data_IF_803226629080
#
_entry.id   IF_803226629080
#
_cell.length_a   1.000
_cell.length_b   1.000
_cell.length_c   1.000
_cell.angle_alpha   90.00
_cell.angle_beta   90.00
_cell.angle_gamma   90.00
#
_symmetry.space_group_name_H-M   'P 1'
#
loop_
_entity.id
_entity.type
_entity.pdbx_description
1 polymer ?
#
# COMPACT_ATOMS: atom_id res chain seq x y z
N UNK A 1 25.96 -13.12 -5.79
CA UNK A 1 27.24 -12.23 -6.73
C UNK A 1 27.23 -11.12 -6.36
N UNK A 2 28.13 -10.38 -6.45
CA UNK A 2 28.76 -8.89 -6.14
C UNK A 2 28.77 -8.30 -7.14
N UNK A 3 28.45 -6.79 -7.82
CA UNK A 3 29.14 -6.07 -8.73
C UNK A 3 29.38 -4.56 -8.29
N UNK A 4 30.62 -4.52 -7.98
CA UNK A 4 30.92 -3.52 -7.93
C UNK A 4 30.10 -2.05 -8.48
N UNK A 5 30.10 -1.00 -8.21
CA UNK A 5 29.45 -0.15 -8.78
C UNK A 5 30.66 0.80 -9.70
N UNK A 6 31.64 1.13 -8.78
CA UNK A 6 33.24 1.70 -9.64
C UNK A 6 33.21 0.99 -10.51
N UNK A 7 33.07 -0.45 -11.18
CA UNK A 7 33.54 -1.49 -12.20
C UNK A 7 32.63 -1.03 -13.37
N UNK A 8 31.44 -0.50 -12.89
CA UNK A 8 30.03 -0.18 -13.67
C UNK A 8 30.49 1.04 -14.99
N UNK A 9 29.33 1.77 -15.94
CA UNK A 9 29.87 2.70 -17.00
C UNK A 9 29.36 3.90 -16.27
N UNK A 10 30.24 4.81 -15.67
CA UNK A 10 30.14 6.49 -15.17
C UNK A 10 29.53 7.31 -16.63
N UNK A 11 28.34 7.92 -16.52
CA UNK A 11 27.99 8.87 -17.33
C UNK A 11 27.83 10.41 -16.04
N UNK A 12 28.71 11.34 -16.22
CA UNK A 12 28.60 12.36 -15.35
C UNK A 12 29.21 12.22 -13.92
N UNK A 13 28.68 10.83 -13.37
CA UNK A 13 29.59 10.33 -12.10
C UNK A 13 30.76 10.21 -11.86
N UNK A 14 31.34 10.16 -10.55
CA UNK A 14 32.51 9.58 -10.44
C UNK A 14 33.19 8.39 -9.23
N UNK A 15 33.73 8.35 -9.61
CA UNK A 15 34.50 7.07 -8.51
C UNK A 15 35.09 7.92 -7.19
N UNK A 16 34.92 7.02 -5.97
CA UNK A 16 35.03 7.85 -4.61
C UNK A 16 35.84 7.30 -3.80
N UNK A 17 36.57 7.29 -2.61
CA UNK A 17 36.93 6.47 -1.28
C UNK A 17 37.01 7.10 0.01
N UNK A 18 36.25 8.28 -0.33
CA UNK A 18 36.30 9.64 0.99
C UNK A 18 35.47 8.52 1.71
N UNK A 19 34.28 8.34 1.55
CA UNK A 19 33.71 7.64 2.85
C UNK A 19 33.80 6.23 2.96
N UNK A 20 34.42 6.14 4.29
CA UNK A 20 35.00 4.59 4.58
C UNK A 20 34.04 3.67 4.47
N UNK A 21 34.20 2.33 4.79
CA UNK A 21 33.88 1.00 4.60
C UNK A 21 32.98 0.55 3.12
N UNK A 22 33.34 1.09 1.99
CA UNK A 22 33.13 0.63 1.25
C UNK A 22 33.63 -0.95 0.27
N UNK A 23 32.95 -1.34 -0.61
CA UNK A 23 33.00 -2.46 -0.87
C UNK A 23 34.39 -2.85 -2.46
N UNK A 24 35.33 -3.65 -2.33
CA UNK A 24 35.71 -3.58 -4.15
C UNK A 24 37.10 -2.15 -3.52
N UNK A 25 37.23 -1.86 -4.60
CA UNK A 25 38.23 -0.39 -4.22
C UNK A 25 37.52 1.03 -4.34
N UNK A 26 36.63 0.83 -3.89
CA UNK A 26 35.67 2.49 -3.91
C UNK A 26 34.29 2.12 -4.53
N UNK A 27 33.71 3.47 -4.80
CA UNK A 27 32.17 3.50 -4.83
C UNK A 27 32.05 4.41 -5.88
N UNK A 28 30.15 4.63 -6.39
CA UNK A 28 30.39 5.82 -7.49
C UNK A 28 29.50 7.21 -6.52
N UNK A 29 29.76 7.86 -7.01
CA UNK A 29 28.77 9.43 -6.44
C UNK A 29 29.33 10.48 -7.35
N UNK A 30 28.09 11.48 -6.71
CA UNK A 30 28.50 13.04 -7.74
C UNK A 30 27.09 12.60 -8.74
N UNK A 31 25.67 12.10 -8.32
CA UNK A 31 24.60 12.31 -9.24
C UNK A 31 23.75 13.35 -8.69
N UNK A 32 24.33 14.52 -9.32
CA UNK A 32 24.32 16.14 -9.25
C UNK A 32 23.55 16.77 -10.36
N UNK A 33 23.54 16.06 -11.52
CA UNK A 33 23.33 16.74 -13.02
C UNK A 33 21.77 15.78 -13.22
N UNK A 34 20.69 15.81 -13.93
CA UNK A 34 19.54 15.11 -14.67
C UNK A 34 20.14 13.97 -15.65
N UNK A 35 21.20 14.22 -16.55
CA UNK A 35 21.52 13.44 -16.97
C UNK A 35 22.70 12.26 -16.11
N UNK A 36 23.26 12.20 -14.96
CA UNK A 36 23.98 11.88 -14.47
C UNK A 36 23.62 10.26 -14.16
N UNK A 37 24.57 9.36 -14.64
CA UNK A 37 23.78 7.59 -14.60
C UNK A 37 25.17 6.87 -14.12
N UNK A 38 24.68 5.58 -13.59
CA UNK A 38 25.49 4.19 -13.21
C UNK A 38 25.04 3.52 -14.11
N UNK A 39 25.50 2.93 -14.78
CA UNK A 39 25.59 1.14 -15.24
C UNK A 39 26.34 0.32 -14.92
N UNK A 40 25.76 -0.55 -14.02
CA UNK A 40 26.40 -1.64 -13.56
C UNK A 40 26.37 -3.13 -14.35
N UNK A 41 27.18 -3.92 -14.82
CA UNK A 41 26.57 -4.96 -15.27
C UNK A 41 26.38 -6.31 -15.30
N UNK A 42 25.10 -6.88 -14.81
CA UNK A 42 24.76 -8.31 -13.69
C UNK A 42 25.31 -9.21 -14.60
N UNK A 43 25.73 -9.80 -14.60
CA UNK A 43 26.11 -11.46 -14.95
C UNK A 43 25.47 -12.62 -14.21
N UNK A 44 24.22 -13.14 -15.06
CA UNK A 44 23.29 -14.04 -14.40
C UNK A 44 23.67 -15.45 -15.31
N UNK A 45 24.23 -16.41 -14.10
CA UNK A 45 24.19 -17.58 -15.55
C UNK A 45 23.38 -18.31 -15.85
N UNK A 46 22.01 -18.20 -15.54
CA UNK A 46 20.57 -18.55 -16.46
C UNK A 46 20.02 -17.68 -16.44
N UNK A 47 19.11 -17.69 -17.05
CA UNK A 47 17.67 -16.97 -16.95
C UNK A 47 16.82 -17.18 -15.75
N UNK A 48 15.99 -15.90 -15.05
CA UNK A 48 14.99 -16.27 -14.13
C UNK A 48 15.51 -15.21 -12.98
N UNK A 49 14.78 -15.43 -12.08
CA UNK A 49 14.45 -14.12 -10.72
C UNK A 49 15.40 -14.34 -9.97
N UNK A 50 15.99 -13.10 -9.72
CA UNK A 50 16.63 -12.80 -8.62
C UNK A 50 16.47 -12.27 -7.91
N UNK A 51 16.84 -12.05 -6.30
CA UNK A 51 16.52 -11.23 -5.33
C UNK A 51 18.06 -9.97 -5.54
N UNK A 52 17.68 -8.89 -5.68
CA UNK A 52 18.89 -7.62 -5.90
C UNK A 52 18.78 -6.87 -4.35
N UNK A 53 20.26 -6.67 -4.19
CA UNK A 53 20.32 -5.43 -2.78
C UNK A 53 21.07 -4.60 -3.83
N UNK A 54 20.80 -3.50 -3.07
CA UNK A 54 21.94 -1.68 -3.39
C UNK A 54 22.50 -1.82 -2.21
N UNK A 55 24.08 -1.75 -2.68
CA UNK A 55 25.20 -1.17 -1.12
C UNK A 55 25.10 0.27 -1.88
N UNK A 56 24.51 0.95 -0.57
CA UNK A 56 24.42 2.33 -0.52
C UNK A 56 24.94 3.54 0.28
N UNK A 57 25.03 4.72 0.37
CA UNK A 57 24.90 6.02 1.30
C UNK A 57 24.46 6.77 0.68
N UNK A 58 23.52 6.95 1.86
CA UNK A 58 22.39 8.52 1.66
C UNK A 58 23.07 9.45 2.85
N UNK A 59 23.99 9.95 2.51
CA UNK A 59 24.43 10.86 3.66
C UNK A 59 23.62 12.39 3.62
N UNK A 60 22.47 12.73 2.92
CA UNK A 60 21.91 14.06 2.34
C UNK A 60 20.31 13.71 2.87
N UNK A 61 20.04 12.94 3.73
CA UNK A 61 18.83 12.94 4.11
C UNK A 61 17.79 11.98 2.78
N UNK A 62 16.58 11.79 2.81
CA UNK A 62 16.29 10.88 2.00
C UNK A 62 15.97 11.16 0.31
N UNK A 63 16.58 10.17 0.00
CA UNK A 63 16.73 10.36 -1.94
C UNK A 63 15.91 9.27 -2.48
N UNK A 64 15.87 9.47 -3.91
CA UNK A 64 15.32 8.53 -4.58
C UNK A 64 15.81 8.61 -5.66
N UNK A 65 16.35 7.40 -6.43
CA UNK A 65 16.45 6.94 -8.23
C UNK A 65 15.77 6.37 -8.88
N UNK A 66 15.51 6.63 -10.15
CA UNK A 66 14.92 6.01 -11.07
C UNK A 66 15.59 4.76 -11.92
N UNK A 67 15.23 3.65 -11.85
CA UNK A 67 15.99 2.50 -11.70
C UNK A 67 15.42 2.05 -13.34
N UNK A 68 16.53 1.30 -14.31
CA UNK A 68 16.32 0.98 -15.66
C UNK A 68 16.75 -0.61 -15.63
N UNK A 69 16.05 -1.57 -16.50
CA UNK A 69 17.10 -2.51 -16.35
C UNK A 69 16.76 -3.27 -18.54
N UNK A 70 18.07 -3.31 -18.65
CA UNK A 70 18.45 -3.99 -20.02
C UNK A 70 17.87 -2.34 -21.03
N UNK A 71 18.02 -0.87 -20.38
CA UNK A 71 17.38 0.02 -21.39
C UNK A 71 15.74 0.05 -20.70
N UNK A 72 15.11 -0.50 -20.63
CA UNK A 72 13.77 -0.48 -20.12
C UNK A 72 13.34 0.39 -18.21
N UNK A 73 12.60 1.36 -18.29
CA UNK A 73 12.33 1.44 -16.84
C UNK A 73 11.64 0.24 -16.55
N UNK A 74 12.75 0.16 -14.83
CA UNK A 74 12.22 -0.78 -14.09
C UNK A 74 11.08 -0.67 -12.82
N UNK A 75 11.70 0.41 -12.27
CA UNK A 75 10.80 1.19 -10.84
C UNK A 75 11.76 2.27 -10.49
N UNK A 76 11.40 3.07 -9.60
CA UNK A 76 12.22 3.25 -8.45
C UNK A 76 12.75 3.04 -7.05
N UNK A 77 13.66 3.37 -6.57
CA UNK A 77 14.42 3.35 -5.19
C UNK A 77 14.74 4.31 -4.05
N UNK A 78 13.70 4.53 -3.04
CA UNK A 78 13.66 5.24 -1.80
C UNK A 78 15.15 4.64 -1.05
N UNK A 79 16.06 5.59 -1.32
CA UNK A 79 17.29 5.60 -0.46
C UNK A 79 16.97 6.47 1.14
N UNK A 80 16.89 5.77 1.91
CA UNK A 80 16.53 6.39 3.51
C UNK A 80 18.10 6.76 3.74
N UNK A 81 18.41 7.97 4.92
CA UNK A 81 19.14 8.60 5.02
C UNK A 81 20.23 7.62 5.94
N UNK A 82 21.47 7.71 5.44
CA UNK A 82 22.28 6.92 6.27
C UNK A 82 23.41 7.62 6.61
N UNK A 83 24.62 7.13 7.77
CA UNK A 83 25.60 7.87 8.35
C UNK A 83 27.00 7.03 7.78
N UNK A 84 26.96 5.80 6.62
CA UNK A 84 28.11 5.40 5.93
C UNK A 84 26.91 4.48 5.37
N UNK A 85 27.77 3.36 4.62
CA UNK A 85 27.11 2.43 3.43
C UNK A 85 26.47 1.20 4.46
N UNK A 86 25.41 0.80 3.88
CA UNK A 86 24.22 -0.11 4.39
C UNK A 86 24.10 -0.80 3.31
N UNK A 87 23.11 -2.08 3.29
CA UNK A 87 22.71 -2.31 2.54
C UNK A 87 21.15 -2.15 2.60
N UNK A 88 20.58 -2.09 1.18
CA UNK A 88 18.83 -1.94 0.76
C UNK A 88 18.72 -3.24 0.29
N UNK A 89 17.55 -4.24 0.76
CA UNK A 89 17.21 -5.14 -0.12
C UNK A 89 16.07 -4.55 -0.71
N UNK A 90 16.43 -4.59 -1.82
CA UNK A 90 15.52 -3.96 -3.12
C UNK A 90 14.15 -4.75 -2.97
N UNK A 91 14.50 -5.38 -3.47
CA UNK A 91 13.51 -6.81 -4.20
C UNK A 91 14.15 -7.59 -5.49
N UNK A 92 12.62 -8.40 -6.09
CA UNK A 92 13.39 -9.03 -6.98
C UNK A 92 13.17 -9.04 -8.74
N UNK A 93 14.33 -9.16 -9.70
CA UNK A 93 14.36 -8.66 -11.00
C UNK A 93 14.47 -9.85 -11.66
N UNK A 94 13.88 -9.79 -12.76
CA UNK A 94 13.84 -10.61 -13.65
C UNK A 94 15.08 -10.49 -14.75
N UNK A 95 16.38 -11.97 -14.41
CA UNK A 95 17.90 -11.43 -15.15
C UNK A 95 17.61 -12.67 -16.80
N UNK A 96 18.10 -11.91 -17.49
CA UNK A 96 18.03 -12.93 -19.30
C UNK A 96 19.79 -14.09 -18.78
N UNK A 97 19.62 -14.70 -18.78
CA UNK A 97 21.10 -15.78 -19.02
C UNK A 97 22.32 -14.15 -19.45
N UNK A 98 23.27 -14.34 -19.11
CA UNK A 98 24.44 -13.85 -19.25
C UNK A 98 24.06 -12.02 -18.70
N UNK A 99 25.10 -11.35 -19.47
CA UNK A 99 25.32 -9.63 -19.27
C UNK A 99 23.67 -9.26 -19.58
N UNK A 100 23.33 -8.42 -18.18
CA UNK A 100 21.89 -7.22 -18.44
C UNK A 100 22.80 -6.06 -17.36
N UNK A 101 22.17 -4.98 -17.90
CA UNK A 101 22.37 -3.83 -17.75
C UNK A 101 21.38 -3.05 -16.71
N UNK A 102 21.80 -3.04 -15.45
CA UNK A 102 21.13 -2.35 -14.10
C UNK A 102 21.48 -1.04 -14.22
N UNK A 103 20.71 -0.03 -13.92
CA UNK A 103 21.07 1.34 -14.58
C UNK A 103 20.36 2.16 -13.45
N UNK A 104 21.01 3.47 -12.57
CA UNK A 104 20.91 4.51 -12.22
C UNK A 104 20.73 5.29 -12.33
N UNK A 105 19.80 6.13 -12.49
CA UNK A 105 19.86 7.67 -12.62
C UNK A 105 19.57 8.35 -11.29
N UNK A 106 19.93 9.90 -12.03
CA UNK A 106 19.87 10.69 -10.70
C UNK A 106 19.13 11.11 -9.88
N UNK A 107 17.68 11.22 -10.30
CA UNK A 107 16.43 10.97 -9.55
C UNK A 107 16.49 12.32 -8.48
N UNK A 108 16.29 12.24 -7.28
CA UNK A 108 16.67 13.38 -6.14
C UNK A 108 18.17 13.70 -6.33
N UNK A 109 19.50 12.58 -6.75
CA UNK A 109 20.57 13.02 -6.45
C UNK A 109 21.37 12.81 -5.05
N UNK A 110 22.31 13.44 -4.63
CA UNK A 110 23.22 13.26 -3.93
C UNK A 110 23.49 11.88 -2.82
N UNK A 111 23.07 10.58 -3.78
CA UNK A 111 23.60 9.55 -2.81
C UNK A 111 24.72 8.85 -3.42
N UNK A 112 25.51 7.77 -2.41
CA UNK A 112 26.33 7.04 -3.55
C UNK A 112 25.83 6.02 -3.44
N UNK A 113 26.22 4.94 -4.52
CA UNK A 113 26.24 3.86 -5.04
C UNK A 113 27.80 3.05 -4.55
N UNK A 114 27.38 2.23 -3.91
CA UNK A 114 28.61 0.65 -3.39
C UNK A 114 28.93 -0.50 -4.58
N UNK A 115 27.62 -1.47 -4.40
CA UNK A 115 27.74 -2.29 -5.35
C UNK A 115 26.11 -2.82 -5.69
N UNK A 116 25.93 -3.64 -6.73
CA UNK A 116 24.73 -4.56 -6.57
C UNK A 116 25.00 -5.61 -6.56
N UNK A 117 24.05 -6.06 -5.71
CA UNK A 117 23.84 -7.70 -5.79
C UNK A 117 22.88 -8.51 -5.72
N UNK A 118 23.20 -9.68 -6.32
CA UNK A 118 21.99 -10.18 -7.04
C UNK A 118 22.43 -11.81 -6.35
N UNK A 119 21.25 -12.73 -6.12
CA UNK A 119 21.16 -14.02 -5.73
C UNK A 119 19.93 -14.50 -6.34
N UNK A 120 20.41 -16.00 -7.20
CA UNK A 120 18.94 -16.31 -7.45
C UNK A 120 17.91 -16.61 -6.51
N UNK A 121 16.83 -16.77 -6.66
CA UNK A 121 15.35 -16.97 -5.94
C UNK A 121 14.87 -18.46 -7.05
N UNK A 122 14.79 -19.23 -5.29
CA UNK A 122 13.67 -20.50 -5.69
C UNK A 122 12.43 -20.09 -6.02
N UNK A 123 12.09 -21.40 -6.76
CA UNK A 123 10.02 -20.87 -6.94
C UNK A 123 9.59 -20.70 -5.41
N UNK A 124 8.80 -19.69 -5.64
CA UNK A 124 8.26 -19.40 -5.09
C UNK A 124 7.31 -20.68 -4.35
N UNK A 125 7.22 -20.84 -2.90
CA UNK A 125 6.31 -22.06 -2.39
C UNK A 125 4.54 -21.68 -2.59
N UNK A 126 3.75 -22.48 -1.85
CA UNK A 126 2.63 -22.47 -2.25
C UNK A 126 2.25 -21.18 -0.32
N UNK A 127 1.39 -20.09 -0.99
CA UNK A 127 0.60 -19.14 0.51
C UNK A 127 0.79 -19.88 1.64
N UNK A 128 1.38 -19.71 2.46
CA UNK A 128 0.62 -20.24 3.99
C UNK A 128 -0.10 -20.15 5.09
N UNK A 129 -1.75 -18.86 4.43
CA UNK A 129 -2.56 -17.98 4.94
C UNK A 129 -3.30 -19.29 5.10
N UNK A 130 -3.99 -19.55 6.13
CA UNK A 130 -4.80 -20.11 6.52
C UNK A 130 -6.81 -19.39 6.24
N UNK A 131 -7.70 -20.01 6.35
CA UNK A 131 -9.07 -19.21 6.60
C UNK A 131 -9.60 -19.20 7.96
N UNK A 132 -8.54 -18.50 8.39
CA UNK A 132 -9.06 -18.06 10.19
C UNK A 132 -8.82 -16.78 10.28
N UNK A 133 -9.99 -15.84 10.38
CA UNK A 133 -10.04 -14.50 10.76
C UNK A 133 -9.41 -14.12 12.33
N UNK A 134 -8.80 -12.84 12.70
CA UNK A 134 -8.08 -13.18 14.11
C UNK A 134 -9.75 -12.78 15.40
N UNK A 135 -10.99 -12.14 14.33
CA UNK A 135 -12.31 -12.54 15.64
C UNK A 135 -12.58 -13.44 15.48
N UNK A 136 -12.71 -14.52 16.63
CA UNK A 136 -13.14 -15.80 16.70
C UNK A 136 -15.16 -15.79 16.77
N UNK A 137 -15.48 -14.90 16.41
CA UNK A 137 -17.01 -14.44 16.23
C UNK A 137 -17.27 -14.29 14.97
N UNK A 138 -16.53 -14.35 14.02
CA UNK A 138 -16.09 -13.72 12.49
C UNK A 138 -17.48 -14.72 12.02
N UNK A 139 -18.53 -13.31 11.28
CA UNK A 139 -20.11 -13.72 10.47
C UNK A 139 -19.66 -14.89 9.83
N UNK A 140 -20.51 -15.04 9.03
CA UNK A 140 -20.20 -16.44 7.77
C UNK A 140 -20.10 -15.87 6.83
N UNK A 141 -20.41 -14.79 6.78
CA UNK A 141 -20.19 -13.69 5.53
C UNK A 141 -19.03 -13.27 5.41
N UNK A 142 -18.64 -12.75 6.83
CA UNK A 142 -16.77 -12.17 6.85
C UNK A 142 -16.13 -13.68 6.14
N UNK A 143 -15.99 -15.24 7.27
CA UNK A 143 -15.16 -16.09 6.49
C UNK A 143 -15.62 -16.57 5.45
N UNK A 144 -16.73 -16.40 4.68
CA UNK A 144 -16.71 -17.36 3.38
C UNK A 144 -16.01 -15.88 2.43
N UNK A 145 -16.18 -14.84 2.27
CA UNK A 145 -15.17 -13.32 1.60
C UNK A 145 -13.74 -14.15 1.81
N UNK A 146 -13.29 -14.19 3.32
CA UNK A 146 -11.76 -14.51 3.14
C UNK A 146 -11.16 -15.48 2.59
N UNK A 147 -12.19 -16.80 2.96
CA UNK A 147 -12.03 -17.61 1.89
C UNK A 147 -12.28 -18.00 0.38
N UNK A 148 -13.09 -16.68 0.06
CA UNK A 148 -12.98 -16.21 -1.36
C UNK A 148 -11.74 -16.07 -1.97
N UNK A 149 -11.42 -14.50 -1.13
CA UNK A 149 -10.01 -13.98 -1.60
C UNK A 149 -8.79 -15.12 -1.08
N UNK A 150 -8.49 -15.92 -0.52
CA UNK A 150 -7.87 -17.18 -0.18
C UNK A 150 -7.84 -17.99 -1.66
N UNK A 151 -9.17 -18.50 -2.01
CA UNK A 151 -8.73 -19.54 -3.03
C UNK A 151 -8.48 -18.95 -4.31
N UNK A 152 -8.22 -17.72 -4.37
CA UNK A 152 -7.50 -16.84 -5.84
C UNK A 152 -6.42 -16.47 -5.04
N UNK A 153 -5.96 -16.43 -4.20
CA UNK A 153 -4.64 -15.58 -4.32
C UNK A 153 -3.22 -16.58 -4.27
N UNK A 154 -2.65 -15.71 -5.42
CA UNK A 154 -1.91 -16.56 -6.16
C UNK A 154 -2.16 -16.81 -7.24
N UNK A 155 -3.63 -16.57 -7.85
CA UNK A 155 -3.93 -17.45 -8.95
C UNK A 155 -4.72 -16.04 -9.98
N UNK A 156 -5.30 -15.17 -9.46
CA UNK A 156 -6.09 -14.16 -10.15
C UNK A 156 -5.76 -12.69 -9.15
N UNK A 157 -5.99 -11.55 -9.45
CA UNK A 157 -5.90 -10.21 -8.67
C UNK A 157 -7.38 -10.00 -9.11
N UNK A 158 -8.01 -9.33 -7.70
CA UNK A 158 -9.20 -9.07 -7.88
C UNK A 158 -9.26 -7.51 -8.67
N UNK A 159 -10.00 -7.06 -9.49
CA UNK A 159 -10.08 -5.70 -9.59
C UNK A 159 -11.07 -4.14 -8.76
N UNK A 160 -9.98 -3.56 -8.97
CA UNK A 160 -11.05 -2.47 -7.40
C UNK A 160 -10.76 -1.05 -7.73
N UNK A 161 -11.70 -0.18 -7.48
CA UNK A 161 -12.07 1.31 -7.89
C UNK A 161 -12.51 2.00 -6.14
N UNK A 162 -11.63 3.10 -6.04
CA UNK A 162 -12.30 3.75 -4.91
C UNK A 162 -13.61 4.89 -5.68
N UNK A 163 -14.71 4.71 -4.83
CA UNK A 163 -15.97 5.75 -4.81
C UNK A 163 -16.70 4.31 -6.26
N UNK A 164 -18.05 4.61 -5.66
CA UNK A 164 -19.33 3.81 -6.46
C UNK A 164 -19.31 4.59 -7.84
N UNK A 165 -19.47 5.83 -7.92
CA UNK A 165 -19.70 6.44 -9.24
C UNK A 165 -19.08 5.90 -10.39
N UNK A 166 -17.79 6.47 -9.81
CA UNK A 166 -16.31 6.07 -10.36
C UNK A 166 -16.27 4.47 -11.44
N UNK A 167 -16.72 3.70 -10.57
CA UNK A 167 -16.96 2.18 -10.64
C UNK A 167 -17.59 1.78 -11.20
N UNK A 168 -19.02 2.84 -11.52
CA UNK A 168 -20.08 2.41 -12.62
C UNK A 168 -19.47 2.90 -14.02
N UNK A 169 -19.06 4.82 -13.79
CA UNK A 169 -18.76 5.02 -15.03
C UNK A 169 -17.31 3.75 -15.86
N UNK A 170 -16.36 2.78 -15.06
CA UNK A 170 -15.60 2.46 -15.81
C UNK A 170 -16.21 0.81 -16.21
N UNK A 171 -17.77 0.61 -16.21
CA UNK A 171 -18.75 -0.43 -16.75
C UNK A 171 -19.30 0.68 -18.00
N UNK A 172 -19.72 1.61 -18.34
CA UNK A 172 -20.10 2.33 -18.99
C UNK A 172 -18.73 2.94 -20.38
N UNK A 173 -17.31 3.05 -19.97
CA UNK A 173 -16.54 2.95 -21.06
C UNK A 173 -15.98 1.75 -21.18
N UNK A 174 -15.35 0.86 -20.26
CA UNK A 174 -14.76 -0.41 -20.55
C UNK A 174 -15.47 -1.64 -20.57
N UNK A 175 -16.74 -1.52 -20.39
CA UNK A 175 -18.21 -2.48 -19.86
C UNK A 175 -18.04 -3.47 -19.06
N UNK A 176 -17.14 -3.19 -18.35
CA UNK A 176 -16.82 -4.32 -17.09
C UNK A 176 -17.54 -3.14 -15.28
N UNK A 177 -17.26 -4.18 -14.75
CA UNK A 177 -17.52 -3.33 -13.23
C UNK A 177 -16.15 -4.20 -12.42
N UNK A 178 -15.85 -3.40 -11.24
CA UNK A 178 -14.67 -3.87 -10.52
C UNK A 178 -15.39 -4.50 -10.02
N UNK A 179 -14.35 -5.63 -9.24
CA UNK A 179 -14.90 -6.54 -7.84
C UNK A 179 -14.87 -6.19 -6.91
N UNK A 180 -14.06 -5.60 -6.09
CA UNK A 180 -13.97 -4.63 -5.38
C UNK A 180 -14.05 -2.92 -5.50
N UNK A 181 -15.16 -2.21 -4.39
CA UNK A 181 -15.29 -0.94 -4.45
C UNK A 181 -14.39 -0.76 -3.01
N UNK A 182 -13.73 0.38 -3.14
CA UNK A 182 -13.57 1.40 -2.05
C UNK A 182 -14.08 2.88 -1.70
N UNK A 183 -15.03 2.52 -0.53
CA UNK A 183 -15.47 3.94 0.06
C UNK A 183 -15.00 4.37 1.36
N UNK A 184 -15.56 5.41 1.75
CA UNK A 184 -15.18 6.60 2.60
C UNK A 184 -15.95 6.41 3.92
N UNK A 185 -15.67 6.69 4.90
CA UNK A 185 -17.20 7.07 6.54
C UNK A 185 -16.19 8.36 6.74
N UNK A 186 -15.29 9.20 6.28
CA UNK A 186 -14.97 10.69 6.29
C UNK A 186 -15.98 11.38 7.20
N UNK A 187 -17.12 11.44 6.30
CA UNK A 187 -18.19 12.69 6.23
C UNK A 187 -19.16 12.03 7.31
N UNK A 188 -19.25 10.52 7.93
CA UNK A 188 -19.51 10.43 9.34
C UNK A 188 -19.01 11.01 10.48
N UNK A 189 -17.35 11.44 9.91
CA UNK A 189 -16.40 12.09 11.72
C UNK A 189 -17.48 12.94 12.39
N UNK A 190 -17.85 13.14 13.84
CA UNK A 190 -18.66 13.75 14.42
C UNK A 190 -18.28 15.41 14.09
N UNK A 191 -16.89 15.71 14.21
CA UNK A 191 -16.20 17.17 13.97
C UNK A 191 -16.77 17.92 12.59
N UNK A 192 -16.85 16.56 11.06
CA UNK A 192 -17.59 16.96 9.91
C UNK A 192 -18.99 16.72 10.17
N UNK A 193 -19.76 16.72 10.64
CA UNK A 193 -21.16 16.79 10.97
C UNK A 193 -21.55 17.29 11.78
N UNK A 194 -20.57 18.13 13.13
CA UNK A 194 -20.37 19.25 13.34
C UNK A 194 -20.20 20.60 12.84
N UNK A 195 -20.06 20.69 11.25
CA UNK A 195 -19.50 21.48 10.17
C UNK A 195 -20.64 21.35 9.20
N UNK A 196 -21.71 20.08 9.59
CA UNK A 196 -22.84 20.10 8.57
C UNK A 196 -22.71 19.12 7.90
N UNK A 197 -21.48 18.40 7.48
CA UNK A 197 -21.29 17.29 6.86
C UNK A 197 -22.71 16.30 6.63
N UNK A 198 -23.50 15.58 5.78
CA UNK A 198 -23.67 14.45 5.90
C UNK A 198 -23.18 13.35 4.52
N UNK A 199 -23.77 12.45 4.77
CA UNK A 199 -22.94 10.81 4.39
C UNK A 199 -24.29 9.81 3.92
N UNK A 200 -23.99 9.50 2.63
CA UNK A 200 -24.83 8.64 1.87
C UNK A 200 -24.19 7.48 1.62
N UNK A 201 -22.91 6.90 2.43
CA UNK A 201 -22.07 6.01 1.86
C UNK A 201 -22.58 4.75 2.38
N UNK A 202 -22.79 4.36 3.00
CA UNK A 202 -23.42 3.43 3.62
C UNK A 202 -24.99 2.88 2.98
N UNK A 203 -25.55 3.86 2.07
CA UNK A 203 -26.55 3.69 1.01
C UNK A 203 -25.82 3.40 -0.27
N UNK A 204 -24.44 3.89 -0.25
CA UNK A 204 -23.84 3.35 -1.32
C UNK A 204 -23.61 1.96 -1.69
N UNK A 205 -22.90 1.58 -0.47
CA UNK A 205 -22.38 -0.01 -0.14
C UNK A 205 -23.32 -0.78 0.13
N UNK A 206 -24.75 -0.65 0.41
CA UNK A 206 -26.03 -1.48 0.24
C UNK A 206 -26.04 -1.45 -1.43
N UNK A 207 -25.49 -0.49 -1.85
CA UNK A 207 -26.29 -0.31 -3.34
C UNK A 207 -24.98 -1.43 -4.03
N UNK A 208 -23.74 -1.25 -3.64
CA UNK A 208 -23.21 -1.99 -4.44
C UNK A 208 -23.08 -3.41 -3.61
N UNK A 209 -23.31 -3.93 -2.75
CA UNK A 209 -23.88 -4.87 -2.55
C UNK A 209 -24.94 -5.56 -3.30
N UNK A 210 -25.95 -5.34 -3.68
CA UNK A 210 -26.91 -5.85 -4.43
C UNK A 210 -26.60 -5.80 -5.60
N UNK A 211 -25.44 -5.76 -6.23
CA UNK A 211 -24.69 -6.33 -7.32
C UNK A 211 -23.67 -7.30 -6.97
N UNK A 212 -23.59 -7.32 -6.47
CA UNK A 212 -22.84 -8.50 -5.31
C UNK A 212 -21.29 -8.49 -5.37
N UNK A 213 -21.02 -6.83 -5.23
CA UNK A 213 -19.85 -6.58 -4.93
C UNK A 213 -19.19 -7.20 -3.64
N UNK A 214 -17.78 -6.89 -3.50
CA UNK A 214 -16.60 -6.64 -2.71
C UNK A 214 -16.46 -5.34 -1.61
N UNK A 215 -16.91 -5.00 -0.58
CA UNK A 215 -16.86 -3.38 -0.25
C UNK A 215 -15.59 -3.63 0.97
N UNK A 216 -14.31 -2.69 0.17
CA UNK A 216 -13.37 -2.51 1.42
C UNK A 216 -13.78 -0.82 1.62
N UNK A 217 -13.51 -0.80 3.07
CA UNK A 217 -13.55 0.85 3.61
C UNK A 217 -12.76 1.29 4.12
N UNK A 218 -12.21 2.39 4.33
CA UNK A 218 -11.47 3.56 5.06
C UNK A 218 -11.82 4.24 5.61
N UNK A 219 -11.13 5.13 6.46
CA UNK A 219 -11.97 6.59 7.39
C UNK A 219 -11.17 7.29 7.32
N UNK A 220 -10.97 8.23 6.51
CA UNK A 220 -9.96 9.35 6.98
C UNK A 220 -10.60 10.09 7.65
N UNK A 221 -10.32 9.90 9.02
CA UNK A 221 -10.50 10.41 10.02
C UNK A 221 -10.52 11.90 10.81
N UNK A 222 -11.51 12.61 10.50
CA UNK A 222 -11.35 14.05 11.46
C UNK A 222 -10.74 13.87 12.61
N UNK A 223 -9.92 14.55 13.20
CA UNK A 223 -9.58 14.27 14.66
C UNK A 223 -10.87 15.30 15.09
N UNK A 224 -11.23 14.05 16.32
CA UNK A 224 -11.59 14.94 17.05
C UNK A 224 -12.11 16.03 17.77
N UNK A 225 -11.38 16.61 18.05
CA UNK A 225 -11.10 18.01 18.08
C UNK A 225 -9.95 18.65 17.86
N UNK A 226 -9.87 19.91 18.15
CA UNK A 226 -8.46 20.77 18.29
C UNK A 226 -8.18 21.43 16.29
N UNK A 227 -9.04 21.17 15.76
CA UNK A 227 -8.88 21.72 14.84
C UNK A 227 -8.28 22.75 14.65
N UNK A 228 -8.01 23.04 13.14
CA UNK A 228 -6.78 24.63 13.04
C UNK A 228 -8.31 25.92 12.70
N UNK A 229 -9.05 24.95 11.56
CA UNK A 229 -9.66 25.38 11.14
C UNK A 229 -9.49 27.19 10.74
N UNK A 230 -8.66 27.29 9.61
CA UNK A 230 -8.47 28.02 8.87
C UNK A 230 -8.33 28.23 7.63
N UNK A 231 -8.46 29.48 6.87
CA UNK A 231 -8.13 29.65 5.51
C UNK A 231 -7.67 28.14 4.90
N UNK A 232 -5.74 28.23 5.64
CA UNK A 232 -5.19 27.25 4.99
C UNK A 232 -5.39 26.01 4.97
N UNK A 233 -5.64 25.58 6.34
CA UNK A 233 -6.16 24.25 7.27
C UNK A 233 -7.63 24.80 7.89
N UNK A 234 -8.53 24.23 6.66
CA UNK A 234 -9.97 24.63 7.16
C UNK A 234 -9.90 23.14 7.31
N UNK A 235 -11.43 23.10 8.50
CA UNK A 235 -11.95 21.94 9.19
C UNK A 235 -11.69 20.52 8.51
N UNK A 236 -12.49 20.99 7.30
CA UNK A 236 -12.69 19.42 6.08
C UNK A 236 -11.35 18.82 6.28
N UNK A 237 -10.10 19.25 6.20
CA UNK A 237 -8.55 19.00 6.74
C UNK A 237 -8.42 18.04 7.68
N UNK A 238 -9.37 18.29 9.10
CA UNK A 238 -8.97 17.97 9.88
C UNK A 238 -8.32 16.67 10.07
N UNK A 239 -8.24 15.64 9.22
CA UNK A 239 -7.25 14.38 9.30
C UNK A 239 -6.16 14.44 9.01
N UNK A 240 -5.94 15.25 8.54
CA UNK A 240 -4.60 15.58 8.68
C UNK A 240 -3.63 16.38 9.31
N UNK A 241 -2.26 15.61 10.21
CA UNK A 241 -1.14 16.62 11.15
C UNK A 241 -1.39 17.89 11.04
N UNK A 242 -1.34 18.52 9.75
CA UNK A 242 -1.16 20.21 9.79
C UNK A 242 -2.69 20.58 9.41
N UNK A 243 -3.51 19.89 9.85
CA UNK A 243 -4.85 20.11 9.86
C UNK A 243 -5.31 20.43 11.57
N UNK A 244 -4.66 19.74 12.43
CA UNK A 244 -4.92 20.13 13.84
C UNK A 244 -3.89 19.88 14.68
N UNK A 245 -4.16 20.19 15.84
CA UNK A 245 -2.92 20.09 17.36
C UNK A 245 -3.44 19.42 18.20
N UNK A 246 -4.40 18.52 17.78
CA UNK A 246 -4.50 16.70 18.68
C UNK A 246 -3.65 15.98 18.86
N UNK A 247 -3.22 15.92 20.22
CA UNK A 247 -2.41 14.75 20.33
C UNK A 247 -2.64 13.77 20.87
N UNK A 248 -2.59 12.58 19.92
CA UNK A 248 -3.23 11.00 20.54
C UNK A 248 -2.22 10.45 21.43
N UNK A 249 -1.06 10.78 21.43
CA UNK A 249 -0.33 10.64 22.51
C UNK A 249 -0.48 10.38 23.86
N UNK A 250 -1.15 12.02 23.96
CA UNK A 250 -1.33 12.40 25.72
C UNK A 250 -3.38 12.20 25.65
N UNK A 251 -3.47 11.75 24.44
CA UNK A 251 -5.26 11.13 24.91
C UNK A 251 -5.49 9.98 25.31
N UNK A 252 -4.06 9.24 24.58
CA UNK A 252 -4.04 7.87 25.21
C UNK A 252 -3.64 7.72 26.34
N UNK A 253 -2.59 8.59 26.75
CA UNK A 253 -2.07 8.45 28.52
C UNK A 253 -3.01 8.50 29.10
N UNK A 254 -3.73 9.32 28.69
CA UNK A 254 -4.98 9.57 29.98
C UNK A 254 -6.28 9.11 29.87
N UNK A 255 -6.58 8.03 29.88
CA UNK A 255 -7.94 7.24 29.16
C UNK A 255 -8.81 7.89 30.28
N UNK A 256 -9.02 8.68 31.42
CA UNK A 256 -10.25 9.72 31.72
C UNK A 256 -10.63 10.79 31.30
N UNK A 257 -9.55 11.31 30.36
CA UNK A 257 -9.45 12.72 29.71
C UNK A 257 -10.37 12.95 28.87
N UNK A 258 -10.86 14.11 28.86
CA UNK A 258 -11.88 14.53 27.55
C UNK A 258 -11.73 13.79 26.13
N UNK A 259 -10.47 14.03 25.59
CA UNK A 259 -9.92 13.76 24.68
C UNK A 259 -10.11 12.15 24.31
N UNK A 260 -10.13 11.44 25.25
CA UNK A 260 -9.58 10.09 25.32
C UNK A 260 -11.02 9.89 25.09
N UNK A 261 -11.77 10.32 25.66
CA UNK A 261 -13.87 10.10 25.32
C UNK A 261 -13.97 10.74 24.41
N UNK A 262 -13.77 11.82 23.54
CA UNK A 262 -13.71 12.25 22.05
C UNK A 262 -13.66 10.80 21.27
N UNK A 263 -12.30 10.64 21.34
CA UNK A 263 -11.65 9.43 20.81
C UNK A 263 -12.96 8.17 20.65
N UNK A 264 -13.18 7.85 21.98
CA UNK A 264 -14.46 6.86 22.08
C UNK A 264 -15.83 6.93 21.33
N UNK A 265 -16.06 8.47 21.46
CA UNK A 265 -16.94 8.80 20.96
C UNK A 265 -17.20 8.94 19.51
N UNK A 266 -16.03 8.93 18.94
CA UNK A 266 -15.73 8.77 17.39
C UNK A 266 -16.39 7.40 16.55
N UNK A 267 -15.65 6.76 17.40
CA UNK A 267 -15.42 4.88 17.23
C UNK A 267 -16.64 4.74 17.18
N UNK A 268 -17.46 5.19 18.42
CA UNK A 268 -18.88 5.04 18.37
C UNK A 268 -20.22 5.10 17.35
N UNK A 269 -19.69 6.54 16.99
CA UNK A 269 -20.46 7.36 16.02
C UNK A 269 -20.09 5.78 14.87
N UNK A 270 -18.98 5.71 14.14
CA UNK A 270 -18.36 5.12 13.21
C UNK A 270 -19.07 3.66 13.35
N UNK A 271 -19.03 2.91 14.59
CA UNK A 271 -19.56 1.57 14.94
C UNK A 271 -20.96 1.22 14.55
N UNK A 272 -21.65 2.47 14.97
CA UNK A 272 -23.35 2.67 14.60
C UNK A 272 -23.39 2.82 12.85
N UNK A 273 -22.58 2.47 12.05
CA UNK A 273 -22.88 2.75 10.70
C UNK A 273 -22.25 1.29 10.08
N UNK A 274 -20.89 0.72 10.66
CA UNK A 274 -20.92 -0.73 10.60
C UNK A 274 -21.54 -1.69 11.10
N UNK A 275 -22.88 -1.41 11.94
CA UNK A 275 -23.48 -1.92 12.83
C UNK A 275 -24.85 -2.14 11.37
N UNK A 276 -25.17 -1.32 10.75
CA UNK A 276 -26.03 -1.53 9.56
C UNK A 276 -25.56 -2.11 8.55
N UNK A 277 -24.43 -2.35 8.32
CA UNK A 277 -23.76 -3.21 7.04
C UNK A 277 -23.52 -4.31 7.55
N UNK A 278 -23.55 -4.72 9.21
CA UNK A 278 -23.52 -6.11 9.71
C UNK A 278 -24.73 -6.38 9.72
N UNK A 279 -25.91 -5.96 10.07
CA UNK A 279 -27.29 -6.11 10.04
C UNK A 279 -27.87 -6.73 8.50
N UNK A 280 -27.03 -5.89 7.59
CA UNK A 280 -27.52 -5.95 6.16
C UNK A 280 -26.47 -7.48 5.54
N UNK A 281 -25.86 -7.88 6.51
CA UNK A 281 -24.95 -9.34 6.61
C UNK A 281 -23.91 -9.09 4.99
N UNK A 282 -23.56 -7.55 5.34
CA UNK A 282 -22.58 -7.34 4.42
C UNK A 282 -20.61 -7.48 5.23
N UNK A 283 -20.14 -8.56 4.53
CA UNK A 283 -18.95 -8.30 5.10
C UNK A 283 -17.67 -7.36 4.53
N UNK A 284 -17.44 -6.27 5.40
CA UNK A 284 -16.24 -5.39 4.95
C UNK A 284 -14.80 -5.75 5.21
N UNK A 285 -13.62 -5.36 4.54
CA UNK A 285 -12.85 -5.36 4.54
C UNK A 285 -12.30 -3.73 4.67
N UNK A 286 -12.23 -3.59 5.73
CA UNK A 286 -11.82 -2.58 7.25
C UNK A 286 -10.51 -2.13 7.23
N UNK A 287 -10.41 -1.04 6.91
CA UNK A 287 -8.90 -0.53 7.02
C UNK A 287 -9.29 0.80 7.26
N UNK A 288 -8.99 1.11 8.84
CA UNK A 288 -8.86 2.06 9.56
C UNK A 288 -7.13 2.81 9.76
N UNK A 289 -6.89 3.77 10.06
CA UNK A 289 -5.50 4.33 9.78
C UNK A 289 -4.49 4.21 9.34
N UNK A 290 -5.39 4.05 7.48
CA UNK A 290 -4.16 4.00 7.21
C UNK A 290 -2.86 4.87 6.40
N UNK A 291 -2.24 4.16 6.34
CA UNK A 291 -1.05 5.15 5.44
C UNK A 291 -0.40 6.08 7.35
N UNK A 292 -0.26 5.11 8.15
CA UNK A 292 -0.09 5.58 9.59
C UNK A 292 1.72 6.04 9.40
N UNK A 293 2.24 5.08 9.13
CA UNK A 293 3.80 5.19 8.64
C UNK A 293 4.41 6.65 7.89
N UNK A 294 3.36 7.17 7.59
CA UNK A 294 3.82 8.80 6.88
C UNK A 294 3.33 9.47 7.50
N UNK A 295 2.95 9.56 8.91
CA UNK A 295 2.74 10.73 9.53
C UNK A 295 2.10 11.97 9.32
N UNK A 296 1.67 11.79 7.84
CA UNK A 296 0.78 13.17 7.76
C UNK A 296 -0.72 12.88 7.94
N UNK A 297 -1.07 11.89 8.39
CA UNK A 297 -2.41 11.42 9.34
C UNK A 297 -2.35 11.94 10.80
N UNK A 298 -3.14 12.32 11.65
CA UNK A 298 -3.17 12.51 12.97
C UNK A 298 -2.71 11.37 13.93
N UNK A 299 -3.33 10.42 13.48
CA UNK A 299 -2.95 8.79 13.75
C UNK A 299 -1.98 8.37 13.78
N UNK A 300 -0.79 8.99 12.70
CA UNK A 300 0.69 8.34 13.00
C UNK A 300 1.66 9.90 13.29
N UNK A 301 1.22 11.16 13.36
CA UNK A 301 1.76 11.93 13.98
C UNK A 301 3.23 11.58 15.17
N UNK A 302 2.48 11.28 16.06
CA UNK A 302 3.10 10.65 17.61
C UNK A 302 3.79 9.38 17.28
N UNK A 303 4.42 8.94 15.78
CA UNK A 303 5.11 7.48 15.86
C UNK A 303 4.14 6.35 15.93
N UNK A 304 4.92 5.26 16.01
CA UNK A 304 4.54 4.15 15.83
C UNK A 304 3.80 3.08 16.90
N UNK A 305 4.23 3.85 18.15
CA UNK A 305 3.38 3.04 19.66
C UNK A 305 2.04 4.10 19.39
N UNK A 306 2.06 4.86 19.82
CA UNK A 306 0.41 5.78 19.50
C UNK A 306 -0.54 5.20 18.74
N UNK A 307 0.35 4.62 17.41
CA UNK A 307 -0.68 4.55 16.46
C UNK A 307 -1.26 2.85 16.84
N UNK A 308 -0.15 2.07 17.31
CA UNK A 308 -0.59 0.35 17.48
C UNK A 308 -1.61 0.77 18.53
N UNK A 309 -1.19 1.32 19.19
CA UNK A 309 -2.35 1.67 20.70
C UNK A 309 -3.67 1.97 20.21
N UNK A 310 -4.06 3.17 19.10
CA UNK A 310 -5.17 3.46 18.65
C UNK A 310 -5.54 2.20 17.93
N UNK A 311 -5.15 1.40 17.04
CA UNK A 311 -5.66 0.62 16.10
C UNK A 311 -6.21 -0.54 17.35
N UNK A 312 -5.74 -1.09 18.31
CA UNK A 312 -5.57 -1.84 19.44
C UNK A 312 -6.87 -1.74 20.20
N UNK A 313 -6.91 -0.04 20.42
CA UNK A 313 -8.34 0.46 20.78
C UNK A 313 -9.70 0.17 20.36
N UNK A 314 -8.89 0.85 18.62
CA UNK A 314 -10.34 0.65 17.28
C UNK A 314 -11.01 -1.12 17.63
N UNK A 315 -10.25 -1.93 17.33
CA UNK A 315 -10.43 -3.28 17.68
C UNK A 315 -11.27 -4.00 18.72
N UNK A 316 -10.72 -3.52 19.73
CA UNK A 316 -11.44 -3.88 21.17
C UNK A 316 -12.65 -2.83 21.45
N UNK A 317 -13.55 -1.62 21.14
CA UNK A 317 -13.84 -1.10 20.95
C UNK A 317 -15.38 -1.61 19.78
N UNK A 318 -14.59 -1.90 18.49
CA UNK A 318 -15.55 -1.96 17.61
C UNK A 318 -16.10 -3.72 17.56
N UNK A 319 -15.17 -4.95 17.64
CA UNK A 319 -14.92 -5.95 17.86
C UNK A 319 -15.66 -6.42 19.04
N UNK A 320 -15.10 -6.27 20.26
CA UNK A 320 -15.22 -6.58 21.56
C UNK A 320 -16.59 -6.06 22.51
N UNK A 321 -16.66 -4.46 22.04
CA UNK A 321 -17.77 -3.70 22.83
C UNK A 321 -19.30 -3.71 21.76
N UNK A 322 -18.48 -3.31 20.55
CA UNK A 322 -20.17 -3.53 19.66
C UNK A 322 -20.88 -4.34 19.41
N UNK A 323 -19.58 -5.92 18.91
CA UNK A 323 -19.83 -6.93 18.50
C UNK A 323 -20.35 -6.98 16.99
N UNK A 324 -19.28 -6.15 16.37
CA UNK A 324 -18.78 -6.02 15.06
C UNK A 324 -17.94 -6.96 14.64
N UNK A 325 -18.56 -8.28 14.12
CA UNK A 325 -18.32 -9.24 13.60
C UNK A 325 -18.17 -9.88 12.00
N UNK A 326 -18.70 -8.96 11.21
CA UNK A 326 -18.99 -8.24 9.96
C UNK A 326 -17.09 -8.29 9.78
N UNK A 327 -16.27 -7.50 10.14
CA UNK A 327 -14.96 -6.64 9.71
C UNK A 327 -13.68 -7.64 9.57
N UNK A 328 -13.38 -7.57 8.42
CA UNK A 328 -11.89 -8.35 8.18
C UNK A 328 -11.00 -7.04 8.22
N UNK A 329 -9.76 -7.07 8.91
CA UNK A 329 -8.91 -5.98 9.79
C UNK A 329 -7.81 -5.93 8.83
N UNK A 330 -8.04 -4.85 8.52
CA UNK A 330 -6.61 -4.85 7.60
C UNK A 330 -5.82 -3.61 7.97
N UNK A 331 -4.42 -3.78 7.92
CA UNK A 331 -3.51 -3.02 8.43
C UNK A 331 -2.66 -2.35 6.96
N UNK A 332 -2.18 -1.46 7.19
CA UNK A 332 -1.55 -0.41 6.05
C UNK A 332 -0.21 0.20 5.93
N UNK A 333 0.97 -0.87 6.39
CA UNK A 333 2.16 -0.17 6.82
C UNK A 333 2.85 -2.07 5.94
N UNK A 334 4.26 -1.59 5.28
CA UNK A 334 5.06 -2.36 5.46
C UNK A 334 6.13 -2.73 6.04
N UNK A 335 6.25 -1.69 7.37
CA UNK A 335 7.55 -1.36 8.06
C UNK A 335 7.17 -2.42 9.50
N UNK A 336 7.42 -3.03 9.98
CA UNK A 336 8.17 -4.06 11.43
C UNK A 336 7.77 -3.37 12.24
N UNK A 337 8.03 -2.19 12.74
CA UNK A 337 8.07 -1.37 13.79
C UNK A 337 6.39 -0.47 13.82
N UNK A 338 5.79 -0.74 12.93
CA UNK A 338 4.51 -0.17 13.04
C UNK A 338 3.29 -0.99 13.08
N UNK A 339 3.67 -2.14 12.87
CA UNK A 339 3.09 -3.47 12.82
C UNK A 339 2.12 -3.73 14.19
N UNK A 340 1.24 -3.87 13.74
CA UNK A 340 0.34 -3.45 15.57
C UNK A 340 0.21 -5.11 15.88
N UNK A 341 0.18 -6.32 15.33
CA UNK A 341 0.55 -7.62 15.83
C UNK A 341 -0.43 -8.51 14.89
N UNK A 342 -0.48 -9.82 15.11
CA UNK A 342 -0.67 -10.62 14.13
C UNK A 342 -2.19 -11.22 14.78
N UNK A 343 -3.02 -10.79 16.13
CA UNK A 343 -4.17 -10.90 16.91
C UNK A 343 -5.01 -10.37 16.60
N UNK A 344 -4.51 -8.68 15.74
CA UNK A 344 -5.75 -8.14 15.37
C UNK A 344 -5.52 -7.40 14.36
N UNK A 345 -4.82 -8.42 13.15
CA UNK A 345 -4.79 -7.85 11.74
C UNK A 345 -5.31 -9.38 10.53
N UNK A 346 -6.07 -9.01 9.82
CA UNK A 346 -6.23 -10.02 8.97
C UNK A 346 -5.51 -10.35 7.81
N UNK A 347 -5.52 -9.08 7.27
CA UNK A 347 -4.60 -9.20 5.97
C UNK A 347 -3.95 -7.48 5.79
N UNK A 348 -2.47 -7.84 5.27
CA UNK A 348 -1.82 -6.83 5.18
C UNK A 348 -1.45 -5.80 4.50
N UNK A 349 -1.48 -4.49 3.62
CA UNK A 349 -1.67 -3.91 2.40
C UNK A 349 -0.84 -2.91 2.43
N UNK A 350 -0.96 -2.30 1.69
CA UNK A 350 -0.01 -1.22 1.54
C UNK A 350 -0.46 -0.41 0.16
N UNK A 351 -0.38 1.03 0.19
CA UNK A 351 -1.15 2.10 -0.44
C UNK A 351 -0.07 2.67 -1.35
N UNK A 352 -0.08 2.49 -2.84
CA UNK A 352 1.48 2.73 -3.46
C UNK A 352 1.05 3.63 -5.03
N UNK A 353 1.41 4.96 -4.70
CA UNK A 353 0.99 5.78 -6.09
C UNK A 353 2.61 5.74 -6.59
N UNK A 354 2.95 4.93 -7.65
CA UNK A 354 4.20 5.48 -8.47
C UNK A 354 3.90 6.51 -9.14
N UNK A 355 5.09 6.76 -10.52
CA UNK A 355 4.71 7.82 -11.44
C UNK A 355 3.48 7.58 -12.29
N UNK A 356 3.05 8.54 -12.90
CA UNK A 356 2.03 8.47 -13.95
C UNK A 356 2.32 7.22 -15.22
N UNK A 357 1.84 6.12 -15.18
CA UNK A 357 2.25 5.87 -16.59
C UNK A 357 2.63 4.00 -16.12
N UNK A 358 3.65 4.32 -15.07
CA UNK A 358 4.44 3.26 -14.36
C UNK A 358 3.27 1.71 -13.63
N UNK A 359 3.36 1.15 -15.00
CA UNK A 359 2.94 -0.29 -14.66
C UNK A 359 3.14 -1.57 -13.69
N UNK A 360 4.51 -0.63 -13.38
CA UNK A 360 5.10 -2.23 -12.13
C UNK A 360 4.53 -3.09 -11.37
N UNK A 361 4.85 -3.98 -10.53
CA UNK A 361 4.53 -4.57 -10.32
C UNK A 361 4.10 -4.72 -9.05
N UNK A 362 5.05 -3.62 -8.39
CA UNK A 362 5.57 -3.04 -7.02
C UNK A 362 5.83 -4.14 -6.42
N UNK A 363 7.04 -5.06 -6.92
CA UNK A 363 7.41 -6.63 -6.26
C UNK A 363 7.37 -6.58 -5.15
N UNK A 364 9.06 -5.66 -5.15
CA UNK A 364 9.64 -5.27 -3.82
C UNK A 364 8.59 -5.08 -2.71
N UNK A 365 7.86 -4.34 -2.52
CA UNK A 365 6.74 -4.36 -1.28
C UNK A 365 6.18 -5.21 -0.84
N UNK A 366 5.48 -5.46 -2.18
CA UNK A 366 5.01 -7.37 -1.94
C UNK A 366 5.58 -8.05 -0.97
N UNK A 367 6.73 -7.90 -1.78
CA UNK A 367 7.54 -9.15 -0.83
C UNK A 367 8.01 -8.68 0.47
N UNK A 368 8.01 -7.46 0.97
CA UNK A 368 8.36 -7.05 2.49
C UNK A 368 7.00 -7.33 3.57
N UNK A 369 6.15 -7.20 2.42
CA UNK A 369 4.37 -7.15 3.08
C UNK A 369 4.53 -8.62 3.65
N UNK A 370 4.74 -9.78 2.55
CA UNK A 370 4.93 -11.46 2.57
C UNK A 370 5.88 -11.66 4.04
N UNK A 371 6.92 -11.30 3.78
CA UNK A 371 8.44 -11.48 5.06
C UNK A 371 7.96 -11.05 6.26
N UNK A 372 6.77 -9.32 6.89
CA UNK A 372 6.37 -8.98 7.82
C UNK A 372 5.61 -9.95 8.44
N UNK A 373 4.43 -10.26 7.36
CA UNK A 373 3.30 -11.40 8.23
C UNK A 373 3.94 -12.84 8.06
N UNK A 374 5.15 -13.48 7.50
CA UNK A 374 5.91 -15.03 7.23
C UNK A 374 5.03 -15.50 6.57
N UNK A 375 4.08 -15.37 5.81
CA UNK A 375 3.51 -15.68 4.05
C UNK A 375 1.93 -16.17 5.34
N UNK A 376 1.48 -15.57 6.07
CA UNK A 376 0.47 -15.86 6.84
C UNK A 376 -0.61 -15.27 6.93
N UNK A 377 -0.68 -14.32 6.50
CA UNK A 377 -1.83 -13.24 5.94
C UNK A 377 -1.91 -12.84 4.68
N UNK A 378 -2.68 -12.56 4.31
CA UNK A 378 -3.63 -12.29 2.96
C UNK A 378 -2.24 -10.98 2.48
N UNK A 379 -2.27 -10.30 1.08
CA UNK A 379 -1.59 -8.94 0.99
C UNK A 379 -2.19 -8.45 0.09
N UNK A 380 -2.72 -7.09 0.32
CA UNK A 380 -3.36 -6.55 -0.80
C UNK A 380 -2.69 -4.92 -0.89
N UNK A 381 -2.95 -4.25 -2.14
CA UNK A 381 -2.69 -2.92 -2.72
C UNK A 381 -4.19 -2.12 -2.77
N UNK A 382 -4.15 -1.72 -1.51
CA UNK A 382 -5.47 -0.79 -0.93
C UNK A 382 -5.74 0.23 -1.48
N UNK A 383 -4.69 0.78 -2.05
CA UNK A 383 -5.34 1.68 -3.16
C UNK A 383 -3.64 2.34 -3.70
N UNK A 384 -3.82 2.35 -5.46
CA UNK A 384 -2.88 2.59 -6.18
C UNK A 384 -3.31 4.06 -6.93
N UNK A 385 -2.51 4.56 -7.42
CA UNK A 385 -2.34 5.30 -9.01
C UNK A 385 -2.16 4.34 -10.76
N UNK A 386 -1.36 4.59 -10.71
CA UNK A 386 -1.25 3.35 -11.55
C UNK A 386 -1.80 1.94 -11.78
N UNK A 387 -2.35 1.50 -12.25
CA UNK A 387 -2.43 -0.16 -12.00
C UNK A 387 -1.68 -1.17 -12.62
N UNK A 388 -0.88 -1.66 -11.96
CA UNK A 388 -0.02 -2.76 -11.99
C UNK A 388 -0.60 -3.88 -13.11
N UNK A 389 0.44 -3.91 -14.23
CA UNK A 389 0.32 -4.50 -15.07
C UNK A 389 0.07 -6.17 -14.94
N UNK A 390 -1.01 -6.69 -15.30
CA UNK A 390 -1.23 -8.05 -15.15
C UNK A 390 -0.36 -9.25 -15.71
N UNK A 391 0.61 -9.03 -17.02
CA UNK A 391 1.45 -10.01 -17.04
C UNK A 391 2.66 -9.44 -16.59
N UNK A 392 3.14 -8.70 -16.17
CA UNK A 392 4.27 -8.42 -14.86
C UNK A 392 3.76 -9.00 -13.52
N UNK A 393 2.50 -8.52 -13.41
CA UNK A 393 2.29 -9.61 -11.85
C UNK A 393 2.42 -10.74 -11.53
N UNK A 394 2.13 -11.60 -12.65
CA UNK A 394 2.24 -12.90 -13.12
C UNK A 394 3.73 -13.43 -12.73
N UNK A 395 4.50 -12.53 -14.33
CA UNK A 395 6.06 -12.57 -14.39
C UNK A 395 6.48 -12.72 -13.19
N UNK A 396 6.29 -11.72 -12.17
CA UNK A 396 7.25 -11.38 -10.83
C UNK A 396 6.27 -12.24 -9.78
N UNK A 397 5.19 -12.81 -9.94
CA UNK A 397 4.58 -13.56 -8.63
C UNK A 397 3.94 -12.83 -7.94
N UNK A 398 3.93 -11.90 -8.35
CA UNK A 398 3.22 -10.16 -6.85
C UNK A 398 1.93 -10.62 -7.05
N UNK A 399 1.97 -11.68 -6.31
CA UNK A 399 0.25 -12.32 -6.03
C UNK A 399 -0.82 -11.45 -4.89
N UNK A 400 -0.88 -10.09 -5.03
CA UNK A 400 -1.04 -9.30 -4.96
C UNK A 400 -3.09 -9.56 -4.95
N UNK A 401 -3.71 -9.83 -3.84
CA UNK A 401 -5.48 -10.05 -3.59
C UNK A 401 -5.89 -9.14 -4.18
N UNK A 402 -5.94 -8.02 -4.35
CA UNK A 402 -7.23 -7.02 -4.77
C UNK A 402 -5.86 -5.69 -5.51
N UNK A 403 -6.39 -5.08 -6.26
CA UNK A 403 -6.04 -3.53 -6.51
C UNK A 403 -7.49 -2.70 -6.25
N UNK A 404 -7.01 -1.09 -5.52
CA UNK A 404 -7.70 -0.37 -5.46
C UNK A 404 -7.52 0.78 -6.09
N UNK A 405 -7.50 0.99 -6.99
CA UNK A 405 -7.63 2.89 -8.18
C UNK A 405 -7.91 3.85 -7.23
N UNK A 406 -7.54 4.66 -6.74
CA UNK A 406 -8.14 6.08 -6.03
C UNK A 406 -8.78 6.89 -7.24
N UNK A 407 -9.78 7.90 -7.06
CA UNK A 407 -10.23 8.54 -7.56
C UNK A 407 -10.26 9.43 -8.19
N UNK A 408 -10.69 10.39 -9.33
CA UNK A 408 -10.29 11.42 -9.74
C UNK A 408 -9.34 11.19 -10.80
N UNK A 409 -8.21 12.30 -10.73
CA UNK A 409 -7.02 11.69 -11.58
C UNK A 409 -6.36 10.77 -12.26
N UNK A 410 -6.32 9.58 -10.84
CA UNK A 410 -5.78 8.50 -11.03
C UNK A 410 -6.35 7.38 -11.72
N UNK A 411 -7.66 7.80 -12.41
CA UNK A 411 -8.57 6.93 -12.80
C UNK A 411 -9.11 7.67 -14.30
N UNK A 412 -9.52 9.13 -14.49
CA UNK A 412 -10.22 9.49 -15.06
C UNK A 412 -9.33 10.29 -16.24
N UNK A 413 -7.70 10.92 -16.15
CA UNK A 413 -6.79 11.71 -16.47
C UNK A 413 -6.46 11.37 -17.62
N UNK A 414 -6.17 9.63 -18.15
CA UNK A 414 -5.44 9.23 -19.07
C UNK A 414 -4.20 9.58 -19.42
N UNK A 415 -3.75 10.05 -17.95
CA UNK A 415 -1.69 10.24 -17.90
C UNK A 415 -1.86 9.23 -16.64
N UNK A 416 -2.18 8.96 -15.79
CA UNK A 416 -1.92 8.13 -14.65
C UNK A 416 -2.22 6.75 -15.22
N UNK A 417 -3.36 6.16 -15.53
CA UNK A 417 -3.54 5.20 -16.19
C UNK A 417 -4.30 5.31 -18.21
N UNK A 418 -3.45 5.04 -18.49
CA UNK A 418 -4.34 5.24 -20.20
C UNK A 418 -5.29 4.58 -20.76
N UNK A 419 -6.25 4.78 -21.64
CA UNK A 419 -7.06 4.52 -21.66
C UNK A 419 -6.50 2.46 -22.25
N UNK A 420 -5.88 2.37 -22.87
CA UNK A 420 -5.28 0.83 -23.78
C UNK A 420 -5.34 0.38 -22.39
N UNK A 421 -4.64 0.32 -21.56
CA UNK A 421 -3.98 0.22 -20.72
C UNK A 421 -5.34 -0.43 -19.11
N UNK A 422 -6.27 0.48 -19.19
CA UNK A 422 -7.39 0.24 -18.37
C UNK A 422 -8.27 -0.68 -19.30
N UNK A 423 -8.01 -0.97 -20.47
CA UNK A 423 -8.84 -2.33 -21.27
C UNK A 423 -8.26 -3.04 -21.49
N UNK A 424 -6.92 -3.28 -21.61
CA UNK A 424 -6.19 -4.22 -21.41
C UNK A 424 -6.33 -5.45 -19.76
N UNK A 425 -6.30 -4.18 -18.82
CA UNK A 425 -5.86 -4.86 -17.27
C UNK A 425 -7.84 -5.51 -16.97
N UNK A 426 -8.68 -4.62 -17.33
CA UNK A 426 -9.91 -5.45 -16.94
C UNK A 426 -10.42 -6.67 -17.96
N UNK A 427 -10.10 -6.81 -18.75
CA UNK A 427 -9.91 -7.57 -19.70
C UNK A 427 -9.02 -9.12 -19.82
N UNK A 428 -8.43 -8.60 -19.29
CA UNK A 428 -7.04 -10.10 -18.69
C UNK A 428 -7.85 -11.03 -17.83
N UNK A 429 -7.33 -12.11 -18.27
CA UNK A 429 -7.92 -13.35 -17.95
C UNK A 429 -7.50 -13.92 -15.95
N UNK A 430 -6.06 -13.01 -16.01
CA UNK A 430 -5.78 -12.86 -14.36
C UNK A 430 -6.61 -12.15 -13.34
N UNK A 431 -7.25 -11.13 -14.05
CA UNK A 431 -8.09 -9.70 -13.37
C UNK A 431 -9.71 -10.49 -13.30
N UNK A 432 -10.03 -10.12 -12.08
CA UNK A 432 -11.22 -10.74 -11.53
C UNK A 432 -12.09 -9.78 -11.40
N UNK A 433 -13.37 -9.35 -12.21
CA UNK A 433 -13.92 -8.53 -12.22
C UNK A 433 -15.49 -8.48 -11.59
N UNK A 434 -16.55 -7.88 -11.32
CA UNK A 434 -17.69 -8.11 -10.62
C UNK A 434 -18.67 -9.00 -11.48
N UNK A 435 -18.80 -9.25 -12.90
CA UNK A 435 -19.25 -10.52 -13.71
C UNK A 435 -18.81 -12.09 -13.21
N UNK A 436 -17.31 -11.68 -12.28
CA UNK A 436 -16.88 -13.55 -12.64
C UNK A 436 -16.64 -13.61 -11.21
N UNK A 437 -17.45 -12.80 -10.05
CA UNK A 437 -17.76 -13.04 -8.57
C UNK A 437 -18.78 -14.27 -8.38
N UNK A 438 -18.65 -14.97 -7.69
CA UNK A 438 -19.80 -16.37 -7.11
C UNK A 438 -20.79 -15.91 -6.76
N UNK A 439 -22.11 -16.60 -7.07
CA UNK A 439 -23.11 -16.85 -7.37
C UNK A 439 -23.97 -16.18 -5.36
N UNK A 440 -23.24 -16.98 -4.58
CA UNK A 440 -24.01 -16.53 -3.03
C UNK A 440 -23.63 -15.11 -2.86
N UNK A 441 -22.72 -13.95 -3.60
CA UNK A 441 -23.03 -12.90 -3.88
C UNK A 441 -23.98 -12.62 -4.62
N UNK A 442 -24.79 -12.72 -5.58
CA UNK A 442 -25.63 -11.81 -5.93
C UNK A 442 -27.16 -12.52 -5.76
#
# INVERSE_FOLDING_TARGET
MFFEAEDGVLNGVEKSQQTALFSGNGYVTGFDQPEDSLSVKLHAPEEGMYQLWIGYNGPNGDKQSNLSLNGQPFADVKLVPTTGFTELKYGRVKLLEGDNTFTFTTGWGWYDIDYVKIQKVAPKSKHQVKNELVNPNATKEALTLHKFLLDHYGKNILSGQQNLIEALELKAEYGKLPAVVGFDLIEYSPTRVAHGSNSKEVENILQWDELGGITTLAWHWNAPKDLIDSVEQPWYKGFYTEGTTFDIEQALANPDSEDYKMILNDIDVIAIQLKRLQEANIPVLWRPLHEAEGGWFWWGAKGPEPAKKLYRLLYDRLTNVHQLNNLIWIWNSESPEWYPGDDVVDIISIDSYPLAGDYSPINHRYDQLVELVQDRKLVALTENGPIPDPDLLQEYQSDWSWFCTWEGEFINDGIQNNKEHIQQVYNHPYVLTLDELPEYKK
#
